data_IF_270437607307
#
_entry.id   IF_270437607307
#
_cell.length_a   1.000
_cell.length_b   1.000
_cell.length_c   1.000
_cell.angle_alpha   90.00
_cell.angle_beta   90.00
_cell.angle_gamma   90.00
#
_symmetry.space_group_name_H-M   'P 1'
#
loop_
_entity.id
_entity.type
_entity.pdbx_description
1 polymer ?
#
# COMPACT_ATOMS: atom_id res chain seq x y z
N UNK A 1 20.75 -2.01 12.05
CA UNK A 1 19.79 -1.49 10.65
C UNK A 1 18.64 -0.85 11.12
N UNK A 2 18.57 -0.13 9.60
CA UNK A 2 17.51 1.03 9.71
C UNK A 2 16.55 1.13 8.62
N UNK A 3 15.50 0.92 8.60
CA UNK A 3 14.39 0.88 7.46
C UNK A 3 14.00 2.20 7.15
N UNK A 4 13.89 3.00 6.22
CA UNK A 4 13.39 4.05 5.56
C UNK A 4 11.95 3.25 5.01
N UNK A 5 10.89 3.63 4.79
CA UNK A 5 10.11 2.94 4.09
C UNK A 5 9.20 4.16 3.54
N UNK A 6 8.55 3.76 2.30
CA UNK A 6 7.92 5.39 1.98
C UNK A 6 8.64 6.24 0.91
N UNK A 7 9.55 5.44 0.21
CA UNK A 7 10.64 6.35 -0.22
C UNK A 7 9.81 6.88 -1.97
N UNK A 8 8.93 7.65 -1.64
CA UNK A 8 8.23 7.54 -2.89
C UNK A 8 7.78 9.13 -2.95
N UNK A 9 7.63 9.82 -4.20
CA UNK A 9 7.38 11.40 -4.72
C UNK A 9 5.75 11.29 -4.18
N UNK A 10 5.61 12.41 -3.05
CA UNK A 10 4.22 12.52 -2.62
C UNK A 10 4.15 12.08 -1.21
N UNK A 11 5.24 11.19 -0.50
CA UNK A 11 5.41 10.50 0.68
C UNK A 11 6.58 11.32 1.37
N UNK A 12 7.65 10.75 0.91
CA UNK A 12 9.12 11.46 1.17
C UNK A 12 10.20 11.70 -0.13
N UNK A 13 10.26 12.83 -0.54
CA UNK A 13 9.41 14.23 0.00
C UNK A 13 7.82 13.81 -0.05
N UNK A 14 7.09 14.66 0.74
CA UNK A 14 5.87 15.09 1.10
C UNK A 14 5.58 16.22 -0.34
N UNK A 15 4.04 15.64 -0.46
CA UNK A 15 3.18 16.16 -1.87
C UNK A 15 3.47 17.94 -1.67
N UNK A 16 3.76 18.54 -0.54
CA UNK A 16 3.18 20.03 0.25
C UNK A 16 5.12 20.84 -0.41
N UNK A 17 5.83 20.31 -0.79
CA UNK A 17 7.24 20.85 -1.23
C UNK A 17 6.68 21.53 -2.70
N UNK A 18 5.60 20.75 -3.14
CA UNK A 18 4.86 21.57 -4.84
C UNK A 18 4.92 23.16 -4.03
N UNK A 19 3.33 23.40 -2.96
CA UNK A 19 3.25 24.78 -2.91
C UNK A 19 4.21 25.26 -1.86
N UNK A 20 4.82 25.00 -0.80
CA UNK A 20 5.60 25.35 0.33
C UNK A 20 7.41 26.04 -0.25
N UNK A 21 7.20 25.47 -1.25
CA UNK A 21 8.70 26.30 -2.29
C UNK A 21 10.01 25.05 -2.21
N UNK A 22 11.17 25.84 -2.23
CA UNK A 22 12.67 25.21 -2.37
C UNK A 22 12.70 25.14 -0.89
N UNK A 23 12.66 25.29 0.41
CA UNK A 23 13.19 24.79 1.73
C UNK A 23 12.53 24.43 2.06
N UNK A 24 10.76 23.82 2.09
CA UNK A 24 10.71 22.84 2.26
C UNK A 24 11.52 21.67 1.76
N UNK A 25 11.60 21.55 0.71
CA UNK A 25 12.27 20.34 0.09
C UNK A 25 13.82 19.58 0.45
N UNK A 26 14.59 21.16 0.80
CA UNK A 26 15.99 21.33 1.98
C UNK A 26 15.56 20.72 3.15
N UNK A 27 14.28 21.34 3.59
CA UNK A 27 14.18 20.50 4.87
C UNK A 27 13.93 18.56 4.98
N UNK A 28 13.38 18.60 3.76
CA UNK A 28 12.48 17.38 4.12
C UNK A 28 14.01 15.99 3.42
N UNK A 29 15.37 17.07 2.37
CA UNK A 29 16.36 16.48 2.58
C UNK A 29 16.91 16.18 3.32
N UNK A 30 17.19 17.29 4.24
CA UNK A 30 18.22 17.02 5.84
C UNK A 30 17.38 15.84 6.20
N UNK A 31 15.71 15.86 6.75
CA UNK A 31 15.29 14.28 7.39
C UNK A 31 15.79 12.88 6.58
N UNK A 32 15.76 13.18 5.57
CA UNK A 32 16.47 12.32 4.88
C UNK A 32 17.60 11.62 5.57
N UNK A 33 18.70 12.69 5.25
CA UNK A 33 19.89 12.49 5.84
C UNK A 33 20.33 12.40 7.08
N UNK A 34 19.22 12.99 7.98
CA UNK A 34 19.35 11.96 9.65
C UNK A 34 18.94 10.99 9.71
N UNK A 35 17.76 10.28 8.90
CA UNK A 35 16.98 8.91 8.78
C UNK A 35 17.88 8.09 8.53
N UNK A 36 18.95 8.22 7.44
CA UNK A 36 20.15 7.30 7.14
C UNK A 36 21.26 7.35 7.58
N UNK A 37 21.82 8.43 8.65
CA UNK A 37 22.86 8.91 9.16
C UNK A 37 22.44 7.76 10.59
N UNK A 38 21.65 7.27 11.26
CA UNK A 38 20.87 6.49 11.97
C UNK A 38 21.98 5.39 11.64
N UNK A 39 21.95 4.76 10.43
CA UNK A 39 22.23 3.09 10.11
C UNK A 39 23.67 3.25 10.82
N UNK A 40 24.05 2.06 11.35
CA UNK A 40 25.10 1.78 12.09
C UNK A 40 26.14 0.87 11.01
N UNK A 41 25.35 -0.33 10.80
CA UNK A 41 25.75 -1.07 9.61
C UNK A 41 25.20 -1.40 8.28
N UNK A 42 23.67 -1.28 8.31
CA UNK A 42 22.77 -1.32 7.14
C UNK A 42 21.60 -0.70 7.02
N UNK A 43 21.59 0.25 6.25
CA UNK A 43 20.24 0.94 5.63
C UNK A 43 19.75 0.22 4.50
N UNK A 44 18.37 0.18 4.96
CA UNK A 44 17.16 -0.22 3.81
C UNK A 44 16.02 0.50 3.59
N UNK A 45 16.59 1.21 2.05
CA UNK A 45 15.49 2.01 1.84
C UNK A 45 14.23 1.17 1.04
N UNK A 46 12.88 1.56 1.13
CA UNK A 46 11.89 1.00 0.15
C UNK A 46 11.05 1.79 -0.10
N UNK A 47 10.13 1.37 -1.29
CA UNK A 47 9.24 2.27 -1.85
C UNK A 47 8.53 1.03 -2.78
N UNK A 48 6.97 1.46 -3.02
CA UNK A 48 5.87 0.90 -3.46
C UNK A 48 5.67 1.16 -5.02
N UNK A 49 5.87 1.05 -5.86
CA UNK A 49 5.43 1.51 -7.36
C UNK A 49 3.50 1.37 -7.17
N UNK A 50 2.87 1.10 -6.27
CA UNK A 50 1.39 1.19 -6.29
C UNK A 50 1.53 1.18 -4.74
N UNK A 51 0.40 2.10 -4.36
CA UNK A 51 -0.04 2.22 -2.42
C UNK A 51 -1.44 2.63 -2.57
N UNK A 52 -2.38 1.92 -1.85
CA UNK A 52 -3.55 2.25 -1.29
C UNK A 52 -3.27 3.45 0.15
N UNK A 53 -3.85 4.58 -0.29
CA UNK A 53 -4.23 5.75 0.29
C UNK A 53 -5.55 6.32 0.52
N UNK A 54 -6.17 6.80 1.82
CA UNK A 54 -7.40 6.66 2.27
C UNK A 54 -8.57 6.08 1.30
N UNK A 55 -7.93 4.84 0.75
CA UNK A 55 -9.23 4.43 -0.16
C UNK A 55 -9.06 4.64 -1.72
N UNK A 56 -8.01 5.41 -1.81
CA UNK A 56 -7.65 4.93 -3.66
C UNK A 56 -6.44 4.81 -3.58
N UNK A 57 -6.23 4.34 -4.91
CA UNK A 57 -4.72 3.30 -5.22
C UNK A 57 -4.22 4.49 -6.22
N UNK A 58 -2.79 5.27 -5.44
CA UNK A 58 -1.68 6.04 -6.19
C UNK A 58 -1.23 4.82 -6.52
N UNK A 59 -0.22 5.73 -8.20
CA UNK A 59 0.87 4.85 -8.39
C UNK A 59 2.02 6.09 -8.71
N UNK A 60 3.07 5.79 -7.15
CA UNK A 60 4.04 6.98 -6.90
C UNK A 60 5.18 6.70 -7.55
N UNK A 61 6.10 7.48 -8.31
CA UNK A 61 7.59 7.66 -9.32
C UNK A 61 8.29 7.26 -7.31
N UNK A 62 9.38 6.51 -7.93
CA UNK A 62 10.50 6.49 -6.55
C UNK A 62 10.88 7.83 -6.25
N UNK A 63 11.44 7.95 -5.05
CA UNK A 63 11.80 9.27 -4.29
C UNK A 63 13.23 9.89 -5.10
N UNK A 64 12.94 11.17 -5.42
CA UNK A 64 13.66 12.10 -5.88
C UNK A 64 15.05 11.56 -5.40
N UNK A 65 15.45 11.33 -3.73
CA UNK A 65 16.48 10.86 -2.67
C UNK A 65 16.92 9.96 -3.13
N UNK A 66 16.21 9.00 -4.26
CA UNK A 66 17.04 7.92 -4.38
C UNK A 66 18.05 7.86 -5.41
N UNK A 67 17.31 8.75 -6.34
CA UNK A 67 18.17 9.55 -8.03
C UNK A 67 19.49 9.58 -7.30
N UNK A 68 19.28 11.04 -6.27
CA UNK A 68 20.75 11.53 -5.59
C UNK A 68 21.47 10.92 -5.35
N UNK A 69 21.18 9.50 -4.65
CA UNK A 69 22.28 8.60 -4.39
C UNK A 69 22.98 7.59 -5.44
N UNK A 70 22.74 7.67 -6.61
CA UNK A 70 23.15 7.46 -8.15
C UNK A 70 23.78 5.72 -7.39
N UNK A 71 25.12 5.80 -8.16
CA UNK A 71 25.55 4.00 -8.22
C UNK A 71 25.72 3.71 -6.60
N UNK A 72 25.40 4.61 -5.72
CA UNK A 72 25.84 4.09 -4.07
C UNK A 72 24.77 3.01 -3.49
N UNK A 73 23.71 2.97 -4.26
CA UNK A 73 23.03 2.09 -3.28
C UNK A 73 22.51 0.88 -4.45
N UNK A 74 22.38 -0.16 -4.14
CA UNK A 74 22.36 -1.62 -4.69
C UNK A 74 20.65 -1.50 -4.75
N UNK A 75 20.25 -1.64 -6.08
CA UNK A 75 18.46 -1.59 -6.20
C UNK A 75 18.17 -3.85 -6.03
N UNK A 76 17.72 -3.77 -5.33
CA UNK A 76 17.13 -5.20 -5.28
C UNK A 76 15.50 -5.12 -4.93
N UNK A 77 15.10 -5.46 -7.09
CA UNK A 77 13.87 -5.68 -7.48
C UNK A 77 13.19 -7.22 -6.85
N UNK A 78 11.99 -7.10 -5.50
CA UNK A 78 11.65 -8.27 -4.66
C UNK A 78 10.07 -8.35 -5.50
N UNK A 79 10.01 -7.68 -6.75
CA UNK A 79 8.44 -7.62 -7.40
C UNK A 79 8.10 -8.64 -8.04
N UNK A 80 9.24 -9.85 -8.27
CA UNK A 80 9.00 -11.28 -8.71
C UNK A 80 8.99 -12.20 -7.76
N UNK A 81 9.25 -11.85 -6.38
CA UNK A 81 9.30 -12.98 -5.42
C UNK A 81 7.73 -13.05 -4.67
N UNK A 82 7.11 -11.78 -4.68
CA UNK A 82 5.90 -11.61 -4.59
C UNK A 82 4.53 -11.75 -5.61
N UNK A 83 4.38 -13.30 -6.06
CA UNK A 83 3.39 -13.33 -6.60
C UNK A 83 1.99 -12.14 -6.71
N UNK A 84 1.72 -11.17 -6.76
CA UNK A 84 0.63 -10.50 -6.35
C UNK A 84 -0.38 -10.65 -5.69
N UNK A 85 -0.30 -10.13 -4.26
CA UNK A 85 -1.17 -10.45 -3.13
C UNK A 85 -1.87 -9.19 -4.30
N UNK A 86 -2.06 -8.52 -5.09
CA UNK A 86 -2.54 -7.39 -6.04
C UNK A 86 -3.71 -8.43 -6.82
N UNK A 87 -3.00 -9.48 -7.10
CA UNK A 87 -4.31 -10.79 -7.50
C UNK A 87 -4.72 -10.71 -7.05
N UNK A 88 -5.08 -10.81 -5.52
CA UNK A 88 -5.87 -11.34 -4.62
C UNK A 88 -7.11 -9.82 -4.39
N UNK A 89 -6.42 -8.53 -4.88
CA UNK A 89 -7.46 -7.45 -4.55
C UNK A 89 -7.96 -7.57 -6.20
N UNK A 90 -7.15 -7.86 -7.36
CA UNK A 90 -8.25 -7.65 -8.48
C UNK A 90 -9.34 -8.93 -9.01
N UNK A 91 -9.14 -9.88 -7.68
CA UNK A 91 -10.25 -10.65 -7.93
C UNK A 91 -11.56 -9.78 -6.99
N UNK A 92 -12.17 -8.58 -8.38
CA UNK A 92 -13.26 -7.95 -8.11
C UNK A 92 -14.60 -9.09 -7.82
N UNK A 93 -15.14 -9.23 -6.03
CA UNK A 93 -16.19 -10.44 -5.93
C UNK A 93 -17.49 -9.85 -7.08
N UNK A 94 -18.13 -10.47 -7.40
CA UNK A 94 -19.50 -10.36 -8.39
C UNK A 94 -20.80 -10.52 -7.02
N UNK A 95 -21.53 -10.24 -7.17
CA UNK A 95 -22.92 -9.92 -7.18
C UNK A 95 -23.70 -11.45 -7.23
N UNK A 96 -23.86 -12.28 -6.01
CA UNK A 96 -24.36 -13.80 -6.29
C UNK A 96 -23.24 -14.85 -5.94
N UNK A 97 -22.22 -14.22 -6.01
CA UNK A 97 -21.07 -15.52 -5.46
C UNK A 97 -20.72 -15.62 -3.85
N UNK A 98 -20.44 -16.60 -3.49
CA UNK A 98 -20.58 -16.99 -2.31
C UNK A 98 -19.14 -17.02 -1.50
N UNK A 99 -19.39 -16.63 -0.73
CA UNK A 99 -17.69 -16.21 -0.02
C UNK A 99 -17.99 -16.60 1.92
N UNK A 100 -16.57 -16.98 2.31
CA UNK A 100 -16.35 -17.39 3.65
C UNK A 100 -15.54 -16.51 4.51
N UNK A 101 -16.41 -15.99 5.33
CA UNK A 101 -15.77 -15.49 6.38
C UNK A 101 -15.07 -16.31 7.49
N UNK A 102 -14.04 -16.11 8.04
CA UNK A 102 -13.81 -16.87 8.98
C UNK A 102 -14.30 -16.08 10.38
N UNK A 103 -15.00 -14.73 10.55
CA UNK A 103 -15.86 -14.64 11.91
C UNK A 103 -17.47 -14.77 11.87
N UNK A 104 -18.17 -14.81 10.64
CA UNK A 104 -19.37 -14.84 10.22
C UNK A 104 -20.01 -15.64 9.47
N UNK A 105 -19.09 -16.87 8.88
CA UNK A 105 -19.35 -18.19 8.11
C UNK A 105 -19.43 -17.43 6.51
N UNK A 106 -20.38 -18.62 5.97
CA UNK A 106 -20.76 -18.49 4.71
C UNK A 106 -22.16 -17.73 4.63
N UNK A 107 -22.09 -16.63 3.47
CA UNK A 107 -22.53 -16.00 2.83
C UNK A 107 -22.44 -15.44 1.54
N UNK A 108 -23.60 -14.46 0.59
CA UNK A 108 -24.04 -14.25 -0.39
C UNK A 108 -23.38 -13.17 -0.24
N UNK A 109 -22.45 -12.56 -1.69
CA UNK A 109 -22.40 -11.10 -1.98
C UNK A 109 -23.92 -10.41 -2.54
N UNK A 110 -24.25 -9.89 -2.29
CA UNK A 110 -26.01 -9.27 -2.73
C UNK A 110 -25.69 -7.86 -3.11
N UNK A 111 -24.33 -7.11 -3.06
CA UNK A 111 -24.00 -5.92 -3.66
C UNK A 111 -22.45 -5.78 -3.40
N UNK A 112 -21.90 -4.99 -4.35
CA UNK A 112 -20.46 -4.81 -4.43
C UNK A 112 -20.37 -3.13 -4.52
N UNK A 113 -19.95 -2.03 -3.73
CA UNK A 113 -19.58 -1.07 -4.00
C UNK A 113 -17.86 -0.69 -3.94
N UNK A 114 -17.34 -0.79 -4.90
CA UNK A 114 -15.94 -0.60 -5.39
C UNK A 114 -15.34 -1.65 -3.29
N UNK A 115 -14.39 -1.38 -2.91
CA UNK A 115 -14.45 -1.77 -2.06
C UNK A 115 -14.82 -2.46 -1.09
N UNK A 116 -16.26 -2.07 -0.97
CA UNK A 116 -17.11 -2.88 0.12
C UNK A 116 -18.02 -3.10 -0.39
N UNK A 117 -18.23 -4.89 0.12
CA UNK A 117 -19.31 -5.85 -0.31
C UNK A 117 -20.58 -6.01 0.73
N UNK A 118 -21.54 -6.25 0.65
CA UNK A 118 -22.65 -6.39 0.78
C UNK A 118 -23.39 -7.64 1.06
N UNK A 119 -22.70 -8.75 2.10
CA UNK A 119 -22.61 -10.24 2.26
C UNK A 119 -23.98 -10.59 3.46
N UNK A 120 -24.94 -11.21 2.40
CA UNK A 120 -25.84 -11.94 3.28
C UNK A 120 -25.20 -13.25 4.02
N UNK A 121 -25.03 -13.55 5.12
CA UNK A 121 -24.47 -14.50 5.77
C UNK A 121 -25.82 -15.60 6.19
N UNK A 122 -25.78 -17.15 5.88
CA UNK A 122 -26.25 -18.00 5.98
C UNK A 122 -27.07 -17.90 7.70
N UNK A 123 -26.58 -17.53 8.34
CA UNK A 123 -26.72 -17.32 10.21
C UNK A 123 -27.92 -15.95 9.89
N UNK A 124 -28.17 -15.45 8.46
CA UNK A 124 -29.21 -14.15 8.55
C UNK A 124 -29.19 -13.09 8.81
N UNK A 125 -27.71 -12.82 8.85
CA UNK A 125 -27.13 -11.64 9.27
C UNK A 125 -26.91 -11.12 7.20
N UNK A 126 -26.80 -9.77 7.34
CA UNK A 126 -26.33 -8.77 6.59
C UNK A 126 -25.12 -8.06 6.74
N UNK A 127 -24.19 -8.16 6.50
CA UNK A 127 -23.13 -7.27 6.83
C UNK A 127 -22.67 -6.41 5.30
N UNK A 128 -22.05 -5.38 5.25
CA UNK A 128 -21.39 -4.71 4.54
C UNK A 128 -20.11 -4.31 5.13
N UNK A 129 -18.99 -5.23 4.25
CA UNK A 129 -17.79 -5.61 4.68
C UNK A 129 -16.79 -4.98 3.89
N UNK A 130 -15.52 -4.34 4.23
CA UNK A 130 -14.28 -3.97 3.38
C UNK A 130 -13.30 -5.20 2.87
N UNK A 131 -13.36 -5.63 1.69
CA UNK A 131 -12.41 -6.89 1.02
C UNK A 131 -11.09 -6.77 1.60
N UNK A 132 -10.55 -5.58 1.66
CA UNK A 132 -9.02 -5.31 2.23
C UNK A 132 -8.83 -5.89 3.91
N UNK A 133 -10.02 -5.93 4.61
CA UNK A 133 -9.81 -6.19 6.19
C UNK A 133 -10.75 -7.41 6.54
N UNK A 134 -11.70 -7.63 5.68
CA UNK A 134 -12.61 -8.56 6.07
C UNK A 134 -12.33 -10.64 5.42
N UNK A 135 -11.04 -10.36 5.00
CA UNK A 135 -10.29 -11.46 4.63
C UNK A 135 -11.72 -13.02 4.02
N UNK A 136 -12.49 -12.41 3.34
CA UNK A 136 -13.41 -13.10 2.61
C UNK A 136 -12.34 -14.18 1.46
N UNK A 137 -13.23 -15.28 1.59
CA UNK A 137 -12.36 -16.12 0.35
C UNK A 137 -13.53 -16.44 -0.31
N UNK A 138 -13.58 -17.32 -1.51
CA UNK A 138 -14.52 -17.81 -2.34
C UNK A 138 -14.77 -19.29 -1.83
N UNK A 139 -16.13 -19.28 -1.71
CA UNK A 139 -17.02 -20.69 -1.13
C UNK A 139 -16.42 -21.72 -1.94
#
# INVERSE_FOLDING_TARGET
FVFMAGMEEGIFPHARIHEAGPSELEEERRLCYVGMTRAREELHLTYAASRLQFGQRGYNMPSRFLEDMGNQIMQIDQSSQYKDEDEFYGEMFEVGEMVVSGQFGKGEIIDVDGLAVTVRFVSGQTKKLNVEYAHLRRA
#
